data_IF_147538463032
#
_entry.id   IF_147538463032
#
_cell.length_a   1.000
_cell.length_b   1.000
_cell.length_c   1.000
_cell.angle_alpha   90.00
_cell.angle_beta   90.00
_cell.angle_gamma   90.00
#
_symmetry.space_group_name_H-M   'P 1'
#
loop_
_entity.id
_entity.type
_entity.pdbx_description
1 polymer ?
#
# COMPACT_ATOMS: atom_id res chain seq x y z
N UNK A 1 -2.49 -16.38 -8.53
CA UNK A 1 -2.11 -15.95 -7.14
C UNK A 1 -2.08 -17.11 -6.05
N UNK A 2 -0.83 -17.79 -5.22
CA UNK A 2 -0.79 -18.67 -4.45
C UNK A 2 -2.45 -18.33 -3.50
N UNK A 3 -2.80 -19.82 -3.23
CA UNK A 3 -3.68 -19.44 -2.06
C UNK A 3 -3.33 -18.95 -0.69
N UNK A 4 -3.84 -18.17 -0.18
CA UNK A 4 -2.54 -18.00 1.28
C UNK A 4 -3.89 -17.89 1.91
N UNK A 5 -3.83 -18.66 3.67
CA UNK A 5 -4.09 -19.36 4.45
C UNK A 5 -4.98 -17.77 5.46
N UNK A 6 -6.12 -17.76 5.06
CA UNK A 6 -7.02 -16.54 5.75
C UNK A 6 -7.35 -16.69 7.15
N UNK A 7 -7.25 -15.87 8.19
CA UNK A 7 -7.98 -15.93 9.69
C UNK A 7 -8.97 -14.75 9.15
N UNK A 8 -9.44 -14.84 10.93
CA UNK A 8 -10.27 -13.20 11.44
C UNK A 8 -10.66 -13.73 12.70
N UNK A 9 -10.80 -12.61 13.12
CA UNK A 9 -11.23 -12.58 14.68
C UNK A 9 -9.97 -13.36 15.54
N UNK A 10 -8.64 -12.75 15.46
CA UNK A 10 -7.89 -14.09 16.06
C UNK A 10 -7.19 -13.26 17.40
N UNK A 11 -6.78 -14.31 18.29
CA UNK A 11 -6.67 -13.74 19.57
C UNK A 11 -5.23 -13.41 19.68
N UNK A 12 -4.18 -12.63 20.27
CA UNK A 12 -2.94 -12.47 20.20
C UNK A 12 -2.12 -14.03 20.65
N UNK A 13 -2.76 -14.99 21.20
CA UNK A 13 -2.21 -16.23 21.50
C UNK A 13 -2.60 -17.38 20.02
N UNK A 14 -3.38 -17.18 19.39
CA UNK A 14 -3.63 -17.49 18.41
C UNK A 14 -2.67 -17.20 17.16
N UNK A 15 -2.22 -15.54 17.24
CA UNK A 15 -1.33 -15.13 16.35
C UNK A 15 0.39 -15.44 16.76
N UNK A 16 0.67 -15.81 18.14
CA UNK A 16 1.78 -16.75 18.34
C UNK A 16 1.54 -17.58 17.61
N UNK A 17 0.81 -18.41 17.39
CA UNK A 17 0.82 -19.92 16.63
C UNK A 17 1.12 -19.62 14.99
N UNK A 18 0.23 -18.56 14.88
CA UNK A 18 0.30 -18.38 13.28
C UNK A 18 2.09 -18.24 13.14
N UNK A 19 2.20 -17.27 13.63
CA UNK A 19 3.61 -16.70 13.80
C UNK A 19 4.93 -17.94 13.55
N UNK A 20 4.66 -18.94 14.32
CA UNK A 20 5.45 -19.91 14.43
C UNK A 20 5.45 -20.43 12.91
N UNK A 21 4.36 -20.76 12.26
CA UNK A 21 4.30 -21.46 10.49
C UNK A 21 5.13 -20.92 9.78
N UNK A 22 5.91 -19.51 10.23
CA UNK A 22 6.64 -18.61 9.46
C UNK A 22 6.16 -19.20 7.60
N UNK A 23 4.66 -18.95 7.56
CA UNK A 23 4.00 -18.69 6.02
C UNK A 23 3.40 -17.50 5.86
N UNK A 24 3.41 -17.28 4.63
CA UNK A 24 2.47 -15.79 4.42
C UNK A 24 0.85 -16.01 4.65
N UNK A 25 -0.08 -15.72 5.83
CA UNK A 25 -1.37 -15.58 5.71
C UNK A 25 -1.78 -13.93 5.66
N UNK A 26 -3.45 -14.57 5.99
CA UNK A 26 -3.76 -13.30 5.61
C UNK A 26 -4.41 -12.82 6.72
N UNK A 27 -4.54 -11.69 7.80
CA UNK A 27 -5.21 -11.65 8.80
C UNK A 27 -6.84 -10.41 8.29
N UNK A 28 -7.92 -11.18 7.83
CA UNK A 28 -8.43 -10.16 7.50
C UNK A 28 -9.25 -9.80 8.51
N UNK A 29 -9.91 -8.16 8.54
CA UNK A 29 -10.64 -7.42 9.22
C UNK A 29 -10.01 -7.03 10.92
N UNK A 30 -8.78 -7.79 10.75
CA UNK A 30 -7.88 -6.87 11.76
C UNK A 30 -8.02 -5.31 12.28
N UNK A 31 -7.83 -5.01 10.85
CA UNK A 31 -7.76 -3.11 11.57
C UNK A 31 -8.91 -2.28 10.46
N UNK A 32 -10.13 -3.05 10.37
CA UNK A 32 -11.23 -2.62 9.81
C UNK A 32 -11.93 -1.52 10.58
N UNK A 33 -11.66 -1.11 11.66
CA UNK A 33 -12.00 -0.29 12.32
C UNK A 33 -11.44 1.23 12.53
N UNK A 34 -10.02 1.32 11.88
CA UNK A 34 -9.41 1.95 11.22
C UNK A 34 -10.12 3.04 10.74
N UNK A 35 -9.53 4.30 11.22
CA UNK A 35 -10.15 5.43 10.81
C UNK A 35 -9.78 5.84 9.01
N UNK A 36 -8.83 5.41 9.12
CA UNK A 36 -8.33 5.58 7.31
C UNK A 36 -8.72 4.53 6.09
N UNK A 37 -8.92 3.12 7.27
CA UNK A 37 -9.63 1.68 6.39
C UNK A 37 -11.29 2.42 6.25
N UNK A 38 -11.62 3.11 7.06
CA UNK A 38 -13.12 3.73 7.25
C UNK A 38 -13.44 4.72 5.88
N UNK A 39 -12.27 5.58 5.99
CA UNK A 39 -12.12 6.47 4.54
C UNK A 39 -11.58 5.86 3.55
N UNK A 40 -11.29 4.59 3.12
CA UNK A 40 -10.99 4.07 2.46
C UNK A 40 -11.87 3.31 1.49
N UNK A 41 -13.16 2.95 2.13
CA UNK A 41 -14.25 2.79 1.97
C UNK A 41 -15.57 3.32 1.58
N UNK A 42 -15.32 4.80 1.80
CA UNK A 42 -16.44 5.64 1.79
C UNK A 42 -15.66 6.19 -0.39
N UNK A 43 -14.58 6.41 0.14
CA UNK A 43 -13.98 6.56 -1.54
C UNK A 43 -12.48 6.63 -1.65
N UNK A 44 -11.96 6.56 -3.60
CA UNK A 44 -10.53 7.23 -3.53
C UNK A 44 -10.21 8.54 -2.41
N UNK A 45 -11.24 9.33 -3.32
CA UNK A 45 -10.73 10.99 -2.73
C UNK A 45 -11.38 11.06 -0.93
N UNK A 46 -11.25 10.38 -0.65
CA UNK A 46 -11.89 10.20 1.23
C UNK A 46 -10.88 9.83 1.74
N UNK A 47 -9.95 8.86 1.17
CA UNK A 47 -8.65 8.30 1.64
C UNK A 47 -7.70 9.60 0.94
N UNK A 48 -7.43 10.31 -0.25
CA UNK A 48 -6.49 10.86 -0.55
C UNK A 48 -6.59 12.33 0.85
N UNK A 49 -7.72 12.25 0.74
CA UNK A 49 -7.88 13.68 2.28
C UNK A 49 -7.57 13.29 3.61
N UNK A 50 -8.17 11.65 3.89
CA UNK A 50 -7.28 11.53 4.90
C UNK A 50 -5.69 11.41 5.77
N UNK A 51 -5.36 11.01 3.99
CA UNK A 51 -3.67 10.73 4.24
C UNK A 51 -3.29 12.05 4.33
N UNK A 52 -4.06 13.33 3.24
CA UNK A 52 -3.23 14.74 3.19
C UNK A 52 -3.62 15.67 4.66
N UNK A 53 -4.42 15.56 5.37
CA UNK A 53 -4.29 15.98 6.27
C UNK A 53 -3.73 15.70 7.60
N UNK A 54 -2.67 14.28 7.21
CA UNK A 54 -1.79 13.89 8.44
C UNK A 54 -0.06 13.82 7.49
N UNK A 55 -0.02 14.07 6.43
CA UNK A 55 1.00 14.28 5.60
C UNK A 55 1.85 15.73 5.99
N UNK A 56 2.82 15.92 6.24
CA UNK A 56 4.10 16.62 6.16
C UNK A 56 4.51 17.31 4.92
N UNK A 57 5.63 18.42 4.88
CA UNK A 57 6.09 18.69 3.82
C UNK A 57 7.37 18.28 3.43
N UNK A 58 7.82 17.54 4.46
CA UNK A 58 8.72 16.52 3.71
C UNK A 58 8.87 15.72 2.56
N UNK A 59 9.83 15.78 1.71
CA UNK A 59 9.68 15.20 0.42
C UNK A 59 9.75 13.21 0.67
N UNK A 60 9.17 12.81 -0.34
CA UNK A 60 9.29 11.33 -0.36
C UNK A 60 9.73 10.84 -1.70
N UNK A 61 10.38 9.53 -1.75
CA UNK A 61 10.69 9.36 -3.35
C UNK A 61 9.51 8.86 -4.06
N UNK A 62 8.91 9.54 -4.64
CA UNK A 62 7.84 8.96 -5.52
C UNK A 62 8.29 8.80 -7.04
N UNK A 63 7.45 7.68 -7.27
CA UNK A 63 7.70 7.10 -8.83
C UNK A 63 6.10 6.75 -9.40
N UNK A 64 6.01 7.60 -10.51
CA UNK A 64 4.85 8.02 -11.40
C UNK A 64 4.97 6.25 -12.49
N UNK A 65 4.03 5.94 -13.09
CA UNK A 65 4.09 4.65 -14.26
C UNK A 65 2.76 5.03 -14.79
N UNK A 66 2.79 5.15 -16.48
CA UNK A 66 1.94 5.19 -17.02
C UNK A 66 0.55 4.04 -16.74
N UNK A 67 -0.79 4.21 -16.31
CA UNK A 67 -1.33 2.79 -16.52
C UNK A 67 -1.13 1.57 -17.25
N UNK A 68 -0.82 1.93 -18.15
CA UNK A 68 -0.25 0.35 -19.31
C UNK A 68 0.74 0.07 -18.27
N UNK A 69 1.33 0.28 -17.51
CA UNK A 69 2.40 -0.45 -16.88
C UNK A 69 1.59 -1.34 -15.61
N UNK A 70 0.60 -1.21 -15.70
CA UNK A 70 -0.19 -1.96 -14.38
C UNK A 70 0.67 -2.51 -13.32
N UNK A 71 1.26 -1.09 -12.54
CA UNK A 71 2.05 -1.81 -11.64
C UNK A 71 3.09 -2.35 -11.50
N UNK A 72 4.12 -2.32 -12.42
CA UNK A 72 4.82 -2.75 -13.16
C UNK A 72 6.41 -2.17 -13.56
N UNK A 73 7.13 -1.66 -12.54
CA UNK A 73 8.13 -0.67 -12.80
C UNK A 73 8.97 -1.77 -13.33
N UNK A 74 9.84 -1.45 -14.51
CA UNK A 74 11.03 -1.94 -15.15
C UNK A 74 11.74 -1.35 -16.03
N UNK A 75 13.64 -1.66 -15.32
CA UNK A 75 14.39 -0.72 -16.59
C UNK A 75 14.58 -1.86 -17.61
N UNK A 76 15.13 -1.35 -18.79
CA UNK A 76 15.07 -1.50 -19.90
C UNK A 76 16.65 -2.31 -20.33
N UNK A 77 16.81 -3.02 -21.36
CA UNK A 77 17.73 -3.46 -21.53
C UNK A 77 19.49 -2.43 -21.40
N UNK A 78 19.34 -1.07 -21.25
CA UNK A 78 19.76 -0.10 -20.51
C UNK A 78 19.56 0.50 -19.43
N UNK A 79 20.35 1.23 -18.61
CA UNK A 79 19.78 1.15 -17.30
C UNK A 79 19.01 2.85 -17.59
N UNK A 80 19.24 3.28 -18.84
CA UNK A 80 18.66 4.44 -19.17
C UNK A 80 17.25 4.64 -19.75
N UNK A 81 16.78 3.21 -20.36
CA UNK A 81 15.30 3.17 -20.86
C UNK A 81 14.66 2.46 -19.62
N UNK A 82 13.18 3.49 -18.55
CA UNK A 82 12.52 2.57 -18.21
C UNK A 82 11.05 3.23 -18.59
N UNK A 83 10.13 2.44 -17.24
CA UNK A 83 8.75 2.96 -17.86
C UNK A 83 7.75 3.68 -16.90
N UNK A 84 8.73 4.46 -16.22
CA UNK A 84 8.36 5.39 -14.65
C UNK A 84 9.59 6.60 -15.01
N UNK A 85 8.83 7.25 -13.99
CA UNK A 85 9.64 8.62 -13.22
C UNK A 85 9.89 8.50 -12.39
N UNK A 86 10.80 8.81 -11.76
CA UNK A 86 11.16 9.43 -10.45
C UNK A 86 11.73 10.95 -9.61
N UNK A 87 10.77 10.79 -8.67
CA UNK A 87 12.17 11.74 -8.27
C UNK A 87 11.26 12.72 -6.40
N UNK A 88 11.53 13.55 -5.97
CA UNK A 88 11.10 13.62 -4.66
C UNK A 88 9.93 14.45 -4.96
N UNK A 89 8.73 14.39 -4.14
CA UNK A 89 7.73 14.73 -4.15
C UNK A 89 6.70 14.82 -2.54
N UNK A 90 6.17 15.95 -1.93
CA UNK A 90 5.64 15.77 -0.92
C UNK A 90 4.04 14.81 -1.00
N UNK A 91 3.44 13.91 -0.09
CA UNK A 91 3.01 13.22 0.06
C UNK A 91 1.48 13.31 -0.66
N UNK A 92 1.51 14.88 -0.45
CA UNK A 92 -0.12 15.93 -0.47
C UNK A 92 -0.02 15.79 -2.39
N UNK A 93 1.66 15.85 -2.89
CA UNK A 93 1.62 16.29 -4.43
C UNK A 93 1.58 14.95 -5.15
N UNK A 94 1.42 14.14 -4.36
CA UNK A 94 1.52 12.75 -5.13
C UNK A 94 0.10 12.04 -5.07
N UNK A 95 -0.79 12.68 -4.28
CA UNK A 95 -2.45 11.91 -4.32
C UNK A 95 -3.72 12.88 -4.87
N UNK A 96 -2.91 13.83 -6.13
CA UNK A 96 -3.41 14.49 -7.17
C UNK A 96 -3.42 13.94 -8.55
#
# INVERSE_FOLDING_TARGET
>A
MPDIKQYRDISSDQFEQIRLEAAPVALRGLVADWPSVKAAQQSDDAIADYIGRHANDEPAGVYVAPPQAKGRLFYGMDTQSYNFNHGPATVTQALT
#
